data_IF_036085282971
#
_entry.id   IF_036085282971
#
_cell.length_a   1.000
_cell.length_b   1.000
_cell.length_c   1.000
_cell.angle_alpha   90.00
_cell.angle_beta   90.00
_cell.angle_gamma   90.00
#
_symmetry.space_group_name_H-M   'P 1'
#
loop_
_entity.id
_entity.type
_entity.pdbx_description
1 polymer ?
#
# COMPACT_ATOMS: atom_id res chain seq x y z
N UNK A 1 -9.70 -19.48 -16.58
CA UNK A 1 -8.23 -19.91 -16.85
C UNK A 1 -7.65 -20.97 -16.10
N UNK A 2 -7.48 -21.95 -15.88
CA UNK A 2 -6.67 -22.93 -14.92
C UNK A 2 -5.37 -22.84 -14.96
N UNK A 3 -4.97 -22.95 -13.76
CA UNK A 3 -3.38 -22.33 -12.86
C UNK A 3 -2.28 -23.38 -14.13
N UNK A 4 -1.09 -22.57 -14.33
CA UNK A 4 -0.55 -23.25 -15.03
C UNK A 4 0.78 -24.05 -14.84
N UNK A 5 1.53 -24.89 -15.28
CA UNK A 5 2.22 -26.15 -14.58
C UNK A 5 3.40 -25.10 -13.96
N UNK A 6 3.53 -24.21 -14.58
CA UNK A 6 4.83 -23.09 -14.01
C UNK A 6 3.90 -22.57 -12.43
N UNK A 7 2.86 -22.04 -12.58
CA UNK A 7 1.98 -21.59 -11.39
C UNK A 7 2.43 -22.97 -10.16
N UNK A 8 2.07 -23.70 -10.77
CA UNK A 8 1.62 -24.94 -10.14
C UNK A 8 3.15 -25.29 -8.81
N UNK A 9 3.66 -25.52 -9.97
CA UNK A 9 5.30 -25.60 -9.33
C UNK A 9 5.40 -24.61 -8.36
N UNK A 10 5.90 -23.55 -8.76
CA UNK A 10 6.16 -22.25 -8.26
C UNK A 10 4.91 -22.68 -6.62
N UNK A 11 3.90 -22.36 -6.64
CA UNK A 11 2.89 -22.56 -5.62
C UNK A 11 3.35 -23.75 -4.68
N UNK A 12 3.75 -24.78 -5.18
CA UNK A 12 4.72 -25.68 -4.33
C UNK A 12 5.65 -25.28 -3.62
N UNK A 13 6.65 -24.72 -4.23
CA UNK A 13 7.62 -24.06 -3.70
C UNK A 13 7.42 -23.16 -2.68
N UNK A 14 7.08 -22.09 -3.08
CA UNK A 14 6.35 -21.47 -2.58
C UNK A 14 5.91 -21.81 -0.95
N UNK A 15 5.00 -22.27 -0.59
CA UNK A 15 4.26 -23.27 0.25
C UNK A 15 5.53 -23.93 1.36
N UNK A 16 6.39 -25.02 0.01
CA UNK A 16 7.62 -25.16 1.37
C UNK A 16 8.11 -24.15 1.86
N UNK A 17 8.65 -23.21 0.84
CA UNK A 17 9.52 -22.27 1.54
C UNK A 17 9.20 -21.53 2.80
N UNK A 18 7.57 -21.66 2.67
CA UNK A 18 7.17 -20.56 3.84
C UNK A 18 6.99 -21.44 4.98
N UNK A 19 7.18 -23.06 5.33
CA UNK A 19 6.86 -23.88 6.23
C UNK A 19 8.66 -24.09 7.03
N UNK A 20 9.35 -24.13 5.85
CA UNK A 20 10.54 -24.45 6.28
C UNK A 20 11.08 -22.98 7.02
N UNK A 21 10.84 -21.66 6.74
CA UNK A 21 10.82 -20.36 7.04
C UNK A 21 10.58 -20.57 8.72
N UNK A 22 9.06 -21.19 8.41
CA UNK A 22 8.25 -20.69 9.81
C UNK A 22 8.73 -22.06 10.95
N UNK A 23 9.42 -23.38 10.61
CA UNK A 23 10.26 -24.13 11.47
C UNK A 23 11.56 -23.12 11.70
N UNK A 24 12.05 -23.14 11.08
CA UNK A 24 13.19 -21.98 11.40
C UNK A 24 13.17 -21.22 12.31
N UNK A 25 12.42 -20.25 12.12
CA UNK A 25 11.66 -19.16 13.30
C UNK A 25 12.20 -19.60 14.67
N UNK A 26 11.11 -20.89 14.67
CA UNK A 26 11.23 -21.92 15.92
C UNK A 26 12.12 -22.43 16.67
N UNK A 27 13.42 -22.52 15.70
CA UNK A 27 14.83 -22.45 16.51
C UNK A 27 15.51 -21.68 16.62
N UNK A 28 15.09 -20.35 15.70
CA UNK A 28 16.33 -18.98 15.40
C UNK A 28 15.61 -18.11 14.91
N UNK A 29 14.67 -17.52 16.30
CA UNK A 29 13.56 -16.55 16.00
C UNK A 29 14.38 -15.45 15.59
N UNK A 30 15.40 -14.78 16.05
CA UNK A 30 16.92 -13.60 15.39
C UNK A 30 17.66 -13.73 14.54
N UNK A 31 17.09 -14.95 13.80
CA UNK A 31 17.70 -15.06 12.50
C UNK A 31 16.85 -13.90 11.40
N UNK A 32 17.50 -12.75 11.02
CA UNK A 32 17.12 -11.93 10.40
C UNK A 32 16.59 -12.39 8.60
N UNK A 33 17.89 -13.37 8.33
CA UNK A 33 17.73 -14.21 6.91
C UNK A 33 16.91 -14.73 6.80
N UNK A 34 16.38 -15.12 7.75
CA UNK A 34 15.19 -16.50 7.70
C UNK A 34 13.85 -15.59 7.32
N UNK A 35 13.55 -14.31 8.68
CA UNK A 35 12.79 -13.50 8.80
C UNK A 35 12.50 -12.80 7.73
N UNK A 36 13.50 -12.20 6.75
CA UNK A 36 13.38 -11.69 5.17
C UNK A 36 12.97 -12.45 4.23
N UNK A 37 13.43 -13.86 3.87
CA UNK A 37 13.18 -15.24 3.57
C UNK A 37 11.61 -15.43 3.78
N UNK A 38 10.95 -15.27 5.00
CA UNK A 38 9.85 -15.81 5.13
C UNK A 38 8.78 -14.46 5.10
N UNK A 39 8.98 -13.31 5.06
CA UNK A 39 8.44 -12.08 4.50
C UNK A 39 8.27 -11.93 3.40
N UNK A 40 9.28 -12.37 2.16
CA UNK A 40 9.45 -12.19 0.98
C UNK A 40 8.31 -13.51 0.44
N UNK A 41 8.11 -14.60 1.05
CA UNK A 41 7.71 -15.91 0.75
C UNK A 41 6.26 -15.52 1.08
N UNK A 42 5.63 -14.70 1.93
CA UNK A 42 4.48 -14.58 1.94
C UNK A 42 3.50 -13.49 1.42
N UNK A 43 4.63 -12.67 0.83
CA UNK A 43 4.39 -11.45 -0.60
C UNK A 43 4.08 -12.33 -1.70
N UNK A 44 5.04 -13.40 -1.92
CA UNK A 44 4.89 -14.00 -3.16
C UNK A 44 3.62 -14.81 -3.32
N UNK A 45 3.16 -15.19 -2.15
CA UNK A 45 2.32 -16.20 -2.21
C UNK A 45 0.72 -15.39 -2.20
N UNK A 46 0.71 -14.22 -2.29
CA UNK A 46 -0.61 -13.17 -2.58
C UNK A 46 -0.50 -13.74 -4.27
N UNK A 47 -0.20 -13.47 -5.28
CA UNK A 47 0.07 -13.82 -6.67
C UNK A 47 -1.25 -15.12 -6.78
N UNK A 48 -1.31 -16.43 -5.88
CA UNK A 48 -1.92 -17.32 -5.64
C UNK A 48 -3.55 -17.62 -5.02
N UNK A 49 -3.77 -16.33 -4.02
CA UNK A 49 -4.32 -16.03 -2.96
C UNK A 49 -6.24 -14.87 -3.76
N UNK A 50 -7.06 -15.32 -3.13
CA UNK A 50 -8.06 -14.41 -2.92
C UNK A 50 -7.38 -13.08 -2.45
N UNK A 51 -8.18 -11.86 -2.44
CA UNK A 51 -8.13 -10.68 -2.01
C UNK A 51 -8.20 -10.89 -0.43
N UNK A 52 -9.08 -11.56 -0.03
CA UNK A 52 -9.30 -11.36 1.44
C UNK A 52 -7.88 -12.36 2.34
N UNK A 53 -7.60 -13.61 1.62
CA UNK A 53 -6.51 -14.45 2.08
C UNK A 53 -4.96 -13.60 1.94
N UNK A 54 -4.70 -13.01 0.60
CA UNK A 54 -3.72 -12.05 0.15
C UNK A 54 -3.45 -11.27 1.15
N UNK A 55 -5.05 -10.67 2.18
CA UNK A 55 -4.79 -9.26 2.94
C UNK A 55 -3.39 -9.74 4.35
N UNK A 56 -3.98 -11.00 4.66
CA UNK A 56 -3.66 -11.60 5.88
C UNK A 56 -1.95 -12.16 6.07
N UNK A 57 -1.50 -12.44 4.32
CA UNK A 57 -0.12 -12.67 4.02
C UNK A 57 0.36 -11.77 3.99
N UNK A 58 0.27 -10.23 3.30
CA UNK A 58 0.57 -9.07 3.62
C UNK A 58 1.25 -9.14 4.76
N UNK A 59 0.02 -8.61 5.54
CA UNK A 59 0.35 -8.48 6.88
C UNK A 59 1.70 -8.98 7.62
N UNK A 60 0.84 -10.44 7.96
CA UNK A 60 2.15 -11.37 8.54
C UNK A 60 3.47 -11.22 7.85
N UNK A 61 3.60 -10.80 6.75
CA UNK A 61 4.73 -10.92 5.83
C UNK A 61 5.63 -9.52 6.15
N UNK A 62 4.61 -8.20 6.05
CA UNK A 62 5.43 -6.86 6.84
C UNK A 62 6.00 -7.35 8.16
N UNK A 63 5.19 -8.04 9.09
CA UNK A 63 5.24 -8.38 10.19
C UNK A 63 6.97 -8.97 11.04
N UNK A 64 7.33 -9.71 9.92
CA UNK A 64 8.64 -10.68 9.58
C UNK A 64 9.48 -9.42 9.49
N UNK A 65 9.14 -9.14 8.06
CA UNK A 65 10.21 -7.79 7.53
C UNK A 65 10.80 -6.88 8.81
N UNK A 66 9.40 -6.30 9.52
CA UNK A 66 9.46 -5.62 10.28
C UNK A 66 10.94 -6.03 11.71
N UNK A 67 10.44 -7.48 11.48
CA UNK A 67 11.11 -8.15 12.63
C UNK A 67 12.94 -8.39 12.31
N UNK A 68 12.89 -8.73 11.10
CA UNK A 68 14.19 -8.36 10.67
C UNK A 68 15.01 -7.48 10.38
N UNK A 69 14.02 -6.05 10.37
CA UNK A 69 15.11 -4.87 10.53
C UNK A 69 15.23 -4.66 11.87
N UNK A 70 14.58 -4.94 12.75
CA UNK A 70 14.72 -4.45 14.28
C UNK A 70 16.00 -5.55 14.55
N UNK A 71 16.26 -6.41 14.10
CA UNK A 71 17.26 -7.42 14.43
C UNK A 71 18.59 -6.51 13.44
N UNK A 72 18.52 -6.35 11.91
CA UNK A 72 19.51 -5.95 11.33
C UNK A 72 18.71 -4.56 10.46
N UNK A 73 19.11 -3.42 10.37
CA UNK A 73 18.47 -2.42 10.17
C UNK A 73 18.92 -2.03 8.55
N UNK A 74 20.35 -2.10 8.33
CA UNK A 74 21.30 -2.62 7.30
C UNK A 74 21.28 -3.03 5.96
N UNK A 75 20.01 -4.25 6.31
CA UNK A 75 19.49 -4.80 5.32
C UNK A 75 18.53 -4.56 4.33
N UNK A 76 18.99 -3.83 3.11
CA UNK A 76 18.79 -2.74 1.76
C UNK A 76 17.29 -3.81 1.09
N UNK A 77 17.77 -5.32 1.09
CA UNK A 77 16.70 -6.22 0.75
C UNK A 77 15.56 -6.75 1.67
N UNK A 78 15.35 -6.49 2.76
CA UNK A 78 14.29 -6.34 3.64
C UNK A 78 13.47 -4.81 3.51
N UNK A 79 13.87 -3.34 3.37
CA UNK A 79 13.56 -2.44 3.08
C UNK A 79 12.99 -2.38 1.79
N UNK A 80 13.51 -2.91 0.71
CA UNK A 80 12.77 -3.39 -0.33
C UNK A 80 11.63 -3.92 -0.48
N UNK A 81 11.76 -5.40 0.26
CA UNK A 81 10.23 -6.31 0.66
C UNK A 81 9.78 -5.27 1.07
N UNK A 82 9.89 -4.92 2.35
CA UNK A 82 8.54 -4.12 3.16
C UNK A 82 8.12 -2.80 2.72
N UNK A 83 8.48 -2.70 1.40
CA UNK A 83 8.05 -0.96 0.52
C UNK A 83 7.24 -2.04 -0.49
N UNK A 84 7.74 -3.26 -1.02
CA UNK A 84 6.37 -4.31 -1.85
C UNK A 84 5.26 -4.92 -0.66
N UNK A 85 5.46 -5.05 0.26
CA UNK A 85 4.32 -5.07 1.45
C UNK A 85 3.57 -4.17 1.07
N UNK A 86 4.00 -2.65 1.45
CA UNK A 86 3.22 -1.40 2.01
C UNK A 86 2.19 -1.32 1.05
N UNK A 87 2.99 -1.06 -0.60
CA UNK A 87 2.38 -1.00 -1.62
C UNK A 87 0.98 -2.23 -1.99
N UNK A 88 1.29 -3.48 -1.85
CA UNK A 88 0.55 -4.57 -1.84
C UNK A 88 -0.78 -4.24 -0.82
N UNK A 89 -0.68 -3.86 0.05
CA UNK A 89 -1.56 -3.65 1.34
C UNK A 89 -2.22 -2.00 0.63
N UNK A 90 -1.49 -1.21 0.21
CA UNK A 90 -2.07 -0.52 -0.11
C UNK A 90 -3.21 -0.79 -1.37
N UNK A 91 -2.74 -1.05 -2.38
CA UNK A 91 -4.10 -1.76 -3.12
C UNK A 91 -5.07 -2.36 -2.54
N UNK A 92 -4.95 -3.23 -1.65
CA UNK A 92 -6.18 -3.66 -1.14
C UNK A 92 -7.52 -3.05 -0.51
N UNK A 93 -6.62 -1.71 -0.13
CA UNK A 93 -7.63 -0.42 0.76
C UNK A 93 -8.44 0.26 -0.12
N UNK A 94 -9.75 0.48 -0.61
CA UNK A 94 -10.72 1.08 -0.65
C UNK A 94 -10.91 2.40 -0.24
N UNK A 95 -10.63 2.88 0.72
CA UNK A 95 -10.05 4.46 0.99
C UNK A 95 -8.77 4.68 0.67
N UNK A 96 -9.07 5.89 -0.18
CA UNK A 96 -7.70 6.62 -1.07
C UNK A 96 -6.93 7.03 0.07
N UNK A 97 -7.40 8.03 0.69
CA UNK A 97 -6.05 8.65 1.87
C UNK A 97 -5.60 7.44 2.56
N UNK A 98 -6.07 6.60 3.25
CA UNK A 98 -5.57 4.95 4.02
C UNK A 98 -4.72 4.26 2.67
N UNK A 99 -5.03 4.69 1.43
CA UNK A 99 -3.96 4.23 0.96
C UNK A 99 -2.81 4.80 0.33
N UNK A 100 -3.10 5.51 0.27
CA UNK A 100 -2.18 6.79 0.10
C UNK A 100 -0.92 6.58 1.05
N UNK A 101 -1.11 6.50 2.41
CA UNK A 101 -0.36 6.66 3.78
C UNK A 101 0.87 4.98 3.45
N UNK A 102 0.21 4.23 2.99
CA UNK A 102 0.87 3.12 2.52
C UNK A 102 1.52 3.27 1.32
N UNK A 103 1.12 3.95 0.31
CA UNK A 103 1.77 4.30 -1.17
C UNK A 103 3.75 5.05 -0.72
N UNK A 104 3.20 6.33 0.11
CA UNK A 104 3.67 7.17 0.80
C UNK A 104 5.30 6.03 1.54
N UNK A 105 4.43 5.08 2.39
CA UNK A 105 5.61 4.26 3.17
C UNK A 105 6.42 3.31 1.87
N UNK A 106 5.65 2.90 1.09
CA UNK A 106 6.27 2.16 0.37
C UNK A 106 7.74 3.24 -0.66
N UNK A 107 7.23 4.11 -1.16
CA UNK A 107 8.22 4.78 -1.61
C UNK A 107 9.20 5.40 -1.03
N UNK A 108 9.08 5.85 0.30
CA UNK A 108 10.25 6.07 1.15
C UNK A 108 10.95 4.59 1.06
N UNK A 109 10.37 3.14 1.59
CA UNK A 109 11.19 2.05 1.82
C UNK A 109 12.32 2.08 0.20
N UNK A 110 11.30 2.04 -0.50
CA UNK A 110 12.33 1.82 -1.97
C UNK A 110 13.18 2.47 -2.53
N UNK A 111 12.93 3.79 -1.97
CA UNK A 111 13.91 4.89 -2.07
C UNK A 111 15.42 4.68 -1.44
N UNK A 112 14.81 4.56 0.49
CA UNK A 112 15.93 4.05 1.06
C UNK A 112 17.15 2.74 0.52
N UNK A 113 16.32 1.73 0.20
CA UNK A 113 16.94 0.74 -0.43
C UNK A 113 17.89 0.97 -1.74
N UNK A 114 17.26 1.88 -2.98
CA UNK A 114 18.02 2.43 -4.18
C UNK A 114 19.03 3.25 -3.31
N UNK A 115 18.93 4.02 -2.06
CA UNK A 115 20.13 4.63 -1.41
C UNK A 115 21.55 3.75 -1.13
N UNK A 116 20.72 2.78 -0.12
CA UNK A 116 21.96 1.63 0.27
C UNK A 116 22.32 0.30 -1.08
N UNK A 117 21.86 0.83 -1.98
CA UNK A 117 21.84 -0.43 -3.10
C UNK A 117 21.73 0.41 -4.19
N UNK A 118 22.57 1.62 -5.24
CA UNK A 118 22.23 2.05 -6.31
C UNK A 118 22.38 1.50 -7.63
N UNK A 119 23.17 0.24 -7.18
CA UNK A 119 23.23 -0.53 -8.75
C UNK A 119 21.93 -1.64 -8.92
N UNK A 120 21.11 -1.53 -8.25
CA UNK A 120 20.12 -2.62 -7.92
C UNK A 120 18.91 -1.92 -8.89
N UNK A 121 18.90 -2.84 -9.80
CA UNK A 121 18.11 -2.53 -11.09
C UNK A 121 16.36 -2.86 -10.74
N UNK A 122 15.89 -3.69 -9.57
CA UNK A 122 14.72 -3.87 -9.16
C UNK A 122 14.21 -2.69 -7.96
N UNK A 123 15.28 -2.55 -7.10
CA UNK A 123 15.15 -1.66 -6.58
C UNK A 123 14.50 0.19 -7.24
N UNK A 124 15.41 0.65 -8.13
CA UNK A 124 15.18 1.43 -8.99
C UNK A 124 13.99 1.06 -9.97
N UNK A 125 13.40 0.23 -10.23
CA UNK A 125 12.06 0.14 -10.97
C UNK A 125 10.71 -0.16 -9.91
N UNK A 126 10.96 -0.33 -8.61
CA UNK A 126 9.57 -0.28 -7.70
C UNK A 126 9.57 0.91 -7.72
N UNK A 127 11.03 1.88 -7.16
CA UNK A 127 11.16 3.54 -6.67
C UNK A 127 10.43 4.62 -8.26
N UNK A 128 10.49 4.24 -9.23
CA UNK A 128 9.94 4.61 -10.27
C UNK A 128 8.29 4.31 -10.36
N UNK A 129 8.07 3.17 -10.34
CA UNK A 129 6.82 3.03 -10.40
C UNK A 129 5.85 3.05 -9.32
N UNK A 130 6.33 3.03 -8.33
CA UNK A 130 5.42 3.72 -7.10
C UNK A 130 5.65 5.33 -6.66
N UNK A 131 6.32 5.99 -7.91
CA UNK A 131 6.35 7.66 -8.28
C UNK A 131 5.51 8.00 -9.33
N UNK A 132 4.96 6.83 -9.87
CA UNK A 132 4.11 7.05 -11.15
C UNK A 132 2.76 6.69 -10.61
N UNK A 133 2.61 5.97 -9.79
CA UNK A 133 1.58 4.99 -9.00
C UNK A 133 0.87 6.47 -8.31
N UNK A 134 1.73 7.49 -7.17
CA UNK A 134 1.17 8.33 -6.32
C UNK A 134 1.40 9.34 -7.19
N UNK A 135 1.62 9.41 -8.16
CA UNK A 135 1.23 11.11 -9.25
C UNK A 135 -0.49 10.56 -9.76
N UNK A 136 0.35 9.35 -10.76
CA UNK A 136 -1.56 9.07 -10.94
C UNK A 136 -2.63 9.00 -9.88
N UNK A 137 -2.19 8.47 -8.71
CA UNK A 137 -3.81 8.75 -7.14
C UNK A 137 -3.48 10.35 -6.94
N UNK A 138 -2.44 11.08 -7.13
CA UNK A 138 -2.84 12.79 -6.71
C UNK A 138 -3.38 12.95 -8.18
N UNK A 139 -3.41 12.95 -9.20
CA UNK A 139 -4.13 12.99 -10.30
C UNK A 139 -5.46 12.87 -10.10
N UNK A 140 -5.46 11.79 -10.27
CA UNK A 140 -6.94 11.72 -10.14
C UNK A 140 -7.64 11.80 -8.78
N UNK A 141 -7.60 12.14 -7.67
CA UNK A 141 -7.72 13.03 -6.69
C UNK A 141 -8.25 14.02 -7.11
N UNK A 142 -7.57 15.08 -7.66
CA UNK A 142 -7.50 16.30 -8.18
C UNK A 142 -8.81 16.46 -8.83
N UNK A 143 -8.71 15.50 -10.30
CA UNK A 143 -9.65 15.72 -10.98
C UNK A 143 -11.39 15.43 -10.39
N UNK A 144 -11.86 13.95 -9.63
CA UNK A 144 -12.70 13.65 -9.09
C UNK A 144 -12.98 14.75 -8.12
N UNK A 145 -12.31 15.28 -7.64
CA UNK A 145 -12.35 16.96 -6.61
C UNK A 145 -13.12 17.93 -7.37
N UNK A 146 -12.08 18.43 -8.46
CA UNK A 146 -12.71 18.87 -9.33
C UNK A 146 -14.19 19.01 -10.27
N UNK A 147 -14.59 17.50 -10.29
CA UNK A 147 -15.99 17.53 -11.11
C UNK A 147 -16.47 17.45 -9.61
N UNK A 148 -16.74 16.99 -8.54
CA UNK A 148 -17.72 17.34 -7.53
C UNK A 148 -18.02 18.85 -7.39
N UNK A 149 -16.43 19.53 -6.92
CA UNK A 149 -16.70 20.89 -6.61
C UNK A 149 -17.12 21.61 -8.08
N UNK A 150 -17.27 21.52 -9.21
CA UNK A 150 -18.18 22.01 -10.78
C UNK A 150 -19.03 21.60 -10.90
N UNK A 151 -20.09 20.52 -10.03
CA UNK A 151 -21.43 19.87 -9.96
C UNK A 151 -22.24 20.93 -8.55
N UNK A 152 -21.01 21.30 -7.86
CA UNK A 152 -22.25 22.54 -6.77
C UNK A 152 -22.05 23.78 -7.26
N UNK A 153 -21.57 24.33 -8.01
CA UNK A 153 -21.29 25.40 -8.77
C UNK A 153 -22.79 26.14 -9.48
N UNK A 154 -23.40 25.23 -9.81
CA UNK A 154 -24.80 25.00 -10.72
C UNK A 154 -26.02 25.12 -9.86
N UNK A 155 -26.48 26.01 -8.75
CA UNK A 155 -28.31 26.48 -9.08
C UNK A 155 -27.29 28.17 -7.66
N UNK A 156 -26.80 28.98 -8.01
CA UNK A 156 -27.16 30.33 -7.61
C UNK A 156 -28.03 30.84 -8.63
N UNK A 157 -29.50 30.83 -8.46
CA UNK A 157 -30.71 31.32 -9.10
C UNK A 157 -30.84 32.16 -7.77
N UNK A 158 -30.37 33.64 -8.05
CA UNK A 158 -30.63 34.76 -7.22
C UNK A 158 -32.00 35.03 -8.25
N UNK A 159 -32.87 35.57 -6.75
CA UNK A 159 -34.38 36.27 -7.07
C UNK A 159 -34.15 37.47 -6.06
N UNK A 160 -33.77 38.55 -6.44
CA UNK A 160 -34.53 39.81 -5.78
C UNK A 160 -36.15 39.48 -6.35
N UNK A 161 -36.86 40.58 -5.02
CA UNK A 161 -37.81 41.71 -5.33
C UNK A 161 -38.93 41.78 -4.20
N UNK A 162 -38.29 42.52 -3.24
CA UNK A 162 -39.27 43.04 -2.30
C UNK A 162 -40.86 43.32 -2.25
N UNK A 163 -41.45 43.26 -1.03
CA UNK A 163 -41.99 44.30 -0.91
C UNK A 163 -42.66 44.31 0.75
N UNK A 164 -42.33 45.84 1.18
CA UNK A 164 -42.74 46.35 2.70
C UNK A 164 -43.97 45.82 2.87
N UNK A 165 -44.30 46.01 4.46
CA UNK A 165 -45.31 46.64 4.92
C UNK A 165 -45.20 46.43 6.53
N UNK A 166 -45.09 47.62 7.43
CA UNK A 166 -44.53 48.22 8.06
C UNK A 166 -45.88 47.90 9.26
N UNK A 167 -45.59 47.60 10.95
CA UNK A 167 -46.37 48.51 11.39
C UNK A 167 -46.08 48.23 13.45
N UNK A 168 -45.10 49.12 13.69
CA UNK A 168 -45.36 49.12 15.18
C UNK A 168 -45.83 48.23 16.35
N UNK A 169 -45.66 48.14 17.52
CA UNK A 169 -44.58 49.06 18.06
C UNK A 169 -44.71 48.55 19.31
N UNK A 170 -43.53 48.58 20.33
CA UNK A 170 -43.42 48.65 21.84
C UNK A 170 -44.32 47.56 23.39
N UNK A 171 -43.25 47.06 23.71
CA UNK A 171 -43.29 46.60 25.58
C UNK A 171 -44.13 47.84 26.20
N UNK A 172 -45.11 46.95 27.00
CA UNK A 172 -45.24 47.08 28.71
C UNK A 172 -46.34 45.70 28.73
#
# INVERSE_FOLDING_TARGET
MGMSAEDFEQLVYLKQARKDAERNYGDYPNDAANLTRWGAVLLDLTQFQTDAESKNLILDGISKLEEALSINPEMHDVIWCLGSGHMMHGLLIPDYNVARDYFDRAAEDYQQAVEKDPGNQKYLHSSIKIAEASKFHAEMYKHGVAQHAAAGAGSGSSNSSAKVNNKTGKTL
#
